data_IF_822963623576
#
_entry.id   IF_822963623576
#
_cell.length_a   1.000
_cell.length_b   1.000
_cell.length_c   1.000
_cell.angle_alpha   90.00
_cell.angle_beta   90.00
_cell.angle_gamma   90.00
#
_symmetry.space_group_name_H-M   'P 1'
#
loop_
_entity.id
_entity.type
_entity.pdbx_description
1 polymer ?
#
# COMPACT_ATOMS: atom_id res chain seq x y z
N UNK A 1 5.67 0.50 14.50
CA UNK A 1 6.05 1.76 13.50
C UNK A 1 7.04 2.98 13.54
N UNK A 2 7.07 3.89 15.09
CA UNK A 2 7.58 5.02 15.26
C UNK A 2 9.14 4.44 15.43
N UNK A 3 9.86 2.69 15.48
CA UNK A 3 11.39 2.87 15.60
C UNK A 3 11.48 2.93 14.39
N UNK A 4 10.51 3.07 13.30
CA UNK A 4 10.93 2.61 11.52
C UNK A 4 10.44 3.68 10.50
N UNK A 5 9.83 4.50 10.94
CA UNK A 5 8.65 5.47 10.18
C UNK A 5 9.00 6.83 11.30
N UNK A 6 9.17 8.29 10.16
CA UNK A 6 9.42 9.24 10.56
C UNK A 6 8.19 10.06 10.76
N UNK A 7 6.97 9.28 10.56
CA UNK A 7 5.55 9.88 10.85
C UNK A 7 5.55 11.14 10.02
N UNK A 8 6.19 11.45 8.76
CA UNK A 8 6.23 12.91 8.23
C UNK A 8 4.99 12.68 7.17
N UNK A 9 4.35 11.80 7.11
CA UNK A 9 2.95 11.95 6.20
C UNK A 9 1.79 11.21 7.47
N UNK A 10 0.33 12.06 7.15
CA UNK A 10 -0.56 11.62 7.99
C UNK A 10 -0.81 9.71 7.22
N UNK A 11 -1.16 9.07 8.95
CA UNK A 11 -1.77 7.57 8.74
C UNK A 11 -3.28 8.06 8.05
N UNK A 12 -3.58 7.01 7.41
CA UNK A 12 -5.16 6.64 7.46
C UNK A 12 -4.89 5.25 8.30
N UNK A 13 -5.74 4.95 8.98
CA UNK A 13 -6.46 3.55 9.46
C UNK A 13 -7.30 2.85 8.51
N UNK A 14 -6.83 1.69 8.84
CA UNK A 14 -7.86 0.83 7.95
C UNK A 14 -9.53 0.74 8.19
N UNK A 15 -9.59 0.93 9.01
CA UNK A 15 -10.95 1.08 9.98
C UNK A 15 -11.57 2.60 8.92
N UNK A 16 -10.70 3.33 8.76
CA UNK A 16 -11.28 4.79 8.23
C UNK A 16 -10.82 4.95 6.57
N UNK A 17 -10.60 3.84 6.00
CA UNK A 17 -10.32 3.66 4.44
C UNK A 17 -12.00 2.46 3.89
N UNK A 18 -12.44 3.51 3.62
CA UNK A 18 -13.33 2.92 2.17
C UNK A 18 -12.77 2.74 0.83
N UNK A 19 -11.97 1.43 0.69
CA UNK A 19 -11.87 1.12 -1.01
C UNK A 19 -12.65 0.76 -1.86
N UNK A 20 -13.89 1.16 -1.64
CA UNK A 20 -15.11 0.98 -2.62
C UNK A 20 -15.16 2.69 -3.23
N UNK A 21 -14.59 3.34 -2.49
CA UNK A 21 -14.77 4.68 -2.58
C UNK A 21 -13.63 5.20 -4.01
N UNK A 22 -14.64 5.37 -5.63
CA UNK A 22 -13.70 5.24 -6.78
C UNK A 22 -12.75 6.80 -7.04
N UNK A 23 -13.13 7.90 -5.66
CA UNK A 23 -11.96 8.97 -5.81
C UNK A 23 -11.20 9.13 -5.00
N UNK A 24 -10.38 7.44 -4.63
CA UNK A 24 -9.22 7.20 -3.71
C UNK A 24 -8.10 6.51 -4.81
N UNK A 25 -7.18 6.79 -5.12
CA UNK A 25 -6.45 6.06 -5.49
C UNK A 25 -5.37 5.39 -4.34
N UNK A 26 -5.12 4.06 -5.00
CA UNK A 26 -4.36 2.92 -4.03
C UNK A 26 -3.06 2.79 -4.65
N UNK A 27 -2.14 3.00 -3.91
CA UNK A 27 -0.79 2.70 -4.91
C UNK A 27 0.12 1.69 -3.87
N UNK A 28 0.19 0.36 -4.33
CA UNK A 28 1.24 -0.17 -3.50
C UNK A 28 2.57 -0.28 -3.70
N UNK A 29 3.68 -0.12 -2.74
CA UNK A 29 4.36 0.47 -2.53
C UNK A 29 5.72 -0.61 -2.42
N UNK A 30 5.06 -2.16 -2.36
CA UNK A 30 5.98 -3.22 -2.36
C UNK A 30 6.20 -3.71 -4.15
N UNK A 31 7.25 -4.53 -3.76
CA UNK A 31 7.74 -5.22 -5.08
C UNK A 31 6.78 -6.26 -5.86
N UNK A 32 6.61 -6.03 -7.12
CA UNK A 32 6.07 -6.77 -8.31
C UNK A 32 5.38 -7.63 -8.04
N UNK A 33 6.45 -8.89 -7.52
CA UNK A 33 6.24 -9.99 -7.07
C UNK A 33 5.67 -10.30 -5.85
N UNK A 34 5.55 -8.83 -4.71
CA UNK A 34 4.45 -9.03 -3.97
C UNK A 34 3.23 -8.44 -4.02
N UNK A 35 3.13 -7.77 -4.80
CA UNK A 35 1.78 -7.44 -5.68
C UNK A 35 1.31 -8.31 -6.36
N UNK A 36 1.95 -9.42 -6.86
CA UNK A 36 1.25 -10.51 -8.16
C UNK A 36 0.52 -11.76 -7.14
N UNK A 37 0.83 -11.98 -6.17
CA UNK A 37 0.51 -13.09 -4.84
C UNK A 37 -0.76 -12.51 -4.23
N UNK A 38 -0.50 -10.92 -3.87
CA UNK A 38 -1.99 -10.10 -3.48
C UNK A 38 -1.47 -8.86 -3.17
N UNK A 39 -2.78 -7.87 -3.75
CA UNK A 39 -2.98 -6.85 -3.73
C UNK A 39 -4.63 -6.27 -2.69
N UNK A 40 -4.25 -4.81 -2.70
CA UNK A 40 -5.93 -4.27 -2.54
C UNK A 40 -6.40 -4.03 -4.03
N UNK A 41 -7.53 -4.15 -3.86
CA UNK A 41 -8.66 -4.37 -5.16
C UNK A 41 -8.17 -2.95 -5.51
N UNK A 42 -8.11 -2.51 -7.04
CA UNK A 42 -7.96 -1.33 -8.01
C UNK A 42 -6.57 -0.80 -7.36
N UNK A 43 -5.82 -1.33 -6.74
CA UNK A 43 -4.17 -0.52 -6.40
C UNK A 43 -3.03 -0.63 -7.53
N UNK A 44 -2.51 0.37 -7.63
CA UNK A 44 -1.61 0.25 -8.69
C UNK A 44 0.05 0.07 -8.05
N UNK A 45 0.30 -1.08 -8.70
CA UNK A 45 1.74 -1.49 -8.28
C UNK A 45 2.73 -0.12 -8.61
N UNK A 46 3.61 0.09 -7.45
CA UNK A 46 4.55 1.49 -8.01
C UNK A 46 5.93 0.65 -7.77
N UNK A 47 6.31 -0.36 -6.93
CA UNK A 47 7.41 -0.95 -6.52
C UNK A 47 8.07 0.01 -5.34
N UNK A 48 8.90 -0.56 -4.89
CA UNK A 48 10.44 0.51 -3.98
C UNK A 48 11.18 0.43 -4.80
N UNK A 49 12.13 -0.49 -4.47
CA UNK A 49 13.73 -0.26 -5.12
C UNK A 49 13.81 0.46 -6.36
N UNK A 50 12.67 0.53 -7.48
CA UNK A 50 12.64 1.02 -8.53
C UNK A 50 11.92 2.37 -8.57
N UNK A 51 11.40 2.47 -7.87
CA UNK A 51 9.99 3.85 -7.76
C UNK A 51 10.49 4.85 -8.45
N UNK A 52 9.64 4.83 -9.61
CA UNK A 52 9.64 6.55 -10.75
C UNK A 52 8.75 7.21 -10.09
N UNK A 53 9.04 8.34 -9.65
CA UNK A 53 7.87 9.11 -9.06
C UNK A 53 6.86 9.78 -10.85
N UNK A 54 7.90 10.15 -11.70
CA UNK A 54 7.09 10.76 -13.04
C UNK A 54 6.48 9.65 -14.11
N UNK A 55 6.63 8.51 -13.71
CA UNK A 55 5.90 7.39 -14.20
C UNK A 55 4.83 7.28 -13.53
N UNK A 56 5.04 6.85 -12.18
CA UNK A 56 3.32 7.62 -11.01
C UNK A 56 2.70 8.16 -11.51
N UNK A 57 3.04 9.63 -11.78
CA UNK A 57 2.36 11.04 -11.81
C UNK A 57 1.10 10.76 -13.02
N UNK A 58 1.75 10.14 -14.09
CA UNK A 58 1.44 10.01 -15.45
C UNK A 58 -0.05 8.72 -15.00
N UNK A 59 0.20 8.43 -13.92
CA UNK A 59 -1.14 7.31 -13.68
C UNK A 59 -2.34 7.89 -12.59
N UNK A 60 -1.57 8.97 -12.21
CA UNK A 60 -2.76 9.69 -11.08
C UNK A 60 -3.24 10.63 -11.42
N UNK A 61 -4.63 11.21 -11.11
CA UNK A 61 -5.73 12.20 -11.44
C UNK A 61 -4.56 13.19 -12.06
N UNK A 62 -4.92 14.26 -12.65
CA UNK A 62 -4.29 15.39 -13.03
C UNK A 62 -4.40 16.48 -11.63
N UNK A 63 -5.65 16.55 -10.73
CA UNK A 63 -6.16 17.27 -9.96
C UNK A 63 -5.17 16.91 -8.70
N UNK A 64 -4.31 17.06 -7.68
CA UNK A 64 -3.22 17.18 -6.46
C UNK A 64 -4.32 17.21 -5.53
N UNK A 65 -5.47 17.14 -5.77
CA UNK A 65 -6.37 17.27 -4.49
C UNK A 65 -6.73 15.85 -4.23
N UNK A 66 -6.77 15.09 -5.11
CA UNK A 66 -7.38 13.49 -4.92
C UNK A 66 -6.86 12.46 -3.79
N UNK A 67 -7.72 12.27 -3.21
CA UNK A 67 -7.01 10.99 -2.16
C UNK A 67 -5.98 10.14 -2.24
N UNK A 68 -4.72 9.98 -2.27
CA UNK A 68 -3.78 8.73 -2.57
C UNK A 68 -3.82 8.69 -0.94
N UNK A 69 -3.84 7.01 -1.16
CA UNK A 69 -3.35 6.26 -0.16
C UNK A 69 -2.10 5.16 -0.10
N UNK A 70 -1.03 5.35 0.24
CA UNK A 70 0.32 4.42 -0.67
C UNK A 70 0.05 3.68 0.59
N UNK A 71 0.47 2.13 -0.08
CA UNK A 71 0.69 0.87 1.35
C UNK A 71 1.68 0.04 1.27
N UNK A 72 2.30 -0.53 1.99
CA UNK A 72 3.30 -1.38 1.92
C UNK A 72 2.78 -2.75 2.82
N UNK A 73 3.66 -3.74 3.15
CA UNK A 73 3.27 -4.76 3.80
C UNK A 73 3.36 -3.76 5.43
N UNK A 74 3.75 -3.06 5.97
CA UNK A 74 3.62 -2.65 7.07
C UNK A 74 3.11 -1.37 7.35
N UNK A 75 3.68 -0.49 6.29
CA UNK A 75 3.53 0.77 6.22
C UNK A 75 5.14 1.84 6.48
N UNK A 76 6.27 1.20 6.40
CA UNK A 76 7.81 1.55 5.82
C UNK A 76 8.16 2.06 5.06
N UNK A 77 7.93 1.30 3.97
CA UNK A 77 8.48 1.77 2.32
C UNK A 77 7.01 2.84 1.72
N UNK A 78 6.25 2.51 2.19
CA UNK A 78 4.96 3.62 1.82
C UNK A 78 5.02 4.83 2.20
N UNK A 79 5.90 5.37 3.30
CA UNK A 79 6.30 6.78 4.16
C UNK A 79 6.65 7.16 3.21
N UNK A 80 8.08 6.58 2.29
CA UNK A 80 9.16 7.36 1.76
C UNK A 80 8.50 7.64 0.66
N UNK A 81 7.57 6.58 -0.08
CA UNK A 81 7.16 7.12 -1.65
C UNK A 81 5.76 8.37 -1.06
N UNK A 82 5.33 7.93 -0.27
CA UNK A 82 4.02 8.81 0.30
C UNK A 82 4.92 10.38 0.50
N UNK A 83 6.21 10.33 1.21
CA UNK A 83 6.44 11.73 1.00
C UNK A 83 6.92 12.52 -0.64
N UNK A 84 7.40 11.42 -1.40
CA UNK A 84 7.92 11.97 -2.44
C UNK A 84 6.90 12.46 -3.30
N UNK A 85 5.37 11.81 -2.94
CA UNK A 85 4.48 12.57 -3.96
C UNK A 85 3.68 13.66 -3.28
N UNK A 86 4.05 14.08 -1.72
CA UNK A 86 3.51 14.94 -1.27
C UNK A 86 4.89 16.47 -1.65
N UNK A 87 6.20 16.34 -2.26
CA UNK A 87 7.06 16.81 -2.57
C UNK A 87 6.89 17.29 -3.88
N UNK A 88 6.20 16.14 -4.32
CA UNK A 88 5.80 16.51 -5.97
C UNK A 88 4.54 17.95 -6.05
N UNK A 89 4.07 18.16 -4.86
CA UNK A 89 2.91 18.78 -4.91
C UNK A 89 0.90 18.30 -4.83
N UNK A 90 0.84 16.89 -4.08
CA UNK A 90 -0.09 15.99 -4.00
C UNK A 90 -0.26 16.51 -2.80
N UNK A 91 -1.88 17.32 -2.43
CA UNK A 91 -2.38 17.63 -0.91
C UNK A 91 -2.40 16.66 -0.28
N UNK A 92 -3.26 15.75 -0.67
CA UNK A 92 -4.18 14.36 0.26
C UNK A 92 -3.21 13.23 0.11
N UNK A 93 -2.20 13.14 0.53
CA UNK A 93 -1.61 11.74 0.70
C UNK A 93 -1.37 11.16 1.78
N UNK A 94 -1.99 9.97 1.89
CA UNK A 94 -1.80 9.07 3.17
C UNK A 94 -0.88 7.77 2.95
N UNK A 95 -0.46 7.46 4.62
CA UNK A 95 0.32 6.43 4.45
C UNK A 95 -1.10 5.48 5.52
N UNK A 96 -0.98 3.91 4.40
CA UNK A 96 -1.26 3.10 5.17
C UNK A 96 -1.61 2.52 6.04
N UNK A 97 -1.61 3.05 7.41
CA UNK A 97 -1.33 2.48 9.05
C UNK A 97 -1.59 0.55 9.02
N UNK A 98 -0.48 0.26 8.99
CA UNK A 98 0.14 -1.63 9.26
C UNK A 98 0.22 -2.35 7.81
N UNK A 99 -0.28 -1.51 6.94
CA UNK A 99 -0.44 -1.74 5.13
C UNK A 99 -0.93 -3.31 5.16
N UNK A 100 -0.81 -3.41 3.74
CA UNK A 100 -1.85 -4.69 3.55
C UNK A 100 -2.14 -5.83 4.85
N UNK A 101 -0.77 -6.08 5.65
CA UNK A 101 -1.16 -6.92 6.56
C UNK A 101 -1.97 -6.47 7.64
N UNK A 102 -1.89 -5.56 8.12
CA UNK A 102 -2.92 -4.59 8.56
C UNK A 102 -4.91 -4.94 8.42
N UNK A 103 -4.58 -4.71 7.16
CA UNK A 103 -5.59 -4.82 6.10
C UNK A 103 -6.40 -6.04 5.84
N UNK A 104 -5.39 -7.34 6.08
CA UNK A 104 -5.70 -8.88 6.44
C UNK A 104 -6.22 -9.04 7.16
N UNK A 105 -5.30 -8.64 8.29
CA UNK A 105 -6.03 -8.92 9.62
C UNK A 105 -6.99 -8.26 9.95
N UNK A 106 -7.56 -7.78 9.56
CA UNK A 106 -9.05 -6.77 9.80
C UNK A 106 -10.43 -7.52 9.11
N UNK A 107 -9.56 -8.28 8.20
CA UNK A 107 -10.98 -9.45 7.47
C UNK A 107 -10.65 -9.01 6.20
N UNK A 108 -10.18 -7.82 5.73
CA UNK A 108 -10.60 -7.49 4.42
C UNK A 108 -10.15 -8.34 3.10
N UNK A 109 -10.58 -8.20 2.10
CA UNK A 109 -10.37 -8.77 1.19
C UNK A 109 -9.43 -8.29 0.15
N UNK A 110 -8.24 -8.97 -0.36
CA UNK A 110 -7.17 -9.10 -1.15
C UNK A 110 -7.79 -9.78 -2.82
N UNK A 111 -6.97 -9.08 -3.62
CA UNK A 111 -6.84 -10.16 -5.05
C UNK A 111 -5.30 -10.11 -5.23
N UNK A 112 -5.35 -11.57 -6.25
CA UNK A 112 -4.06 -11.47 -6.91
C UNK A 112 -3.79 -10.82 -8.02
N UNK A 113 -2.97 -10.73 -8.95
CA UNK A 113 -2.72 -10.73 -10.11
C UNK A 113 -4.21 -10.71 -11.45
N UNK A 114 -4.46 -11.50 -11.06
CA UNK A 114 -5.68 -11.83 -12.27
C UNK A 114 -7.08 -10.87 -11.41
N UNK A 115 -6.94 -10.24 -10.61
CA UNK A 115 -8.10 -9.38 -9.66
C UNK A 115 -9.24 -10.54 -9.12
N UNK A 116 -8.52 -11.48 -8.81
CA UNK A 116 -9.54 -12.67 -8.24
C UNK A 116 -9.15 -12.75 -6.66
N UNK A 117 -10.09 -12.57 -5.95
CA UNK A 117 -10.11 -12.95 -3.99
C UNK A 117 -9.29 -13.87 -3.94
N UNK A 118 -8.14 -13.41 -3.12
CA UNK A 118 -7.12 -14.59 -2.56
C UNK A 118 -7.13 -14.36 -0.71
N UNK A 119 -6.54 -15.59 -0.72
CA UNK A 119 -5.94 -15.51 1.08
C UNK A 119 -4.76 -15.36 1.14
N UNK A 120 -4.09 -16.07 0.17
CA UNK A 120 -2.70 -15.63 -0.26
C UNK A 120 -2.57 -13.96 0.23
N UNK A 121 -0.98 -13.83 1.03
CA UNK A 121 -0.65 -12.46 1.55
C UNK A 121 0.90 -12.71 1.59
N UNK A 122 1.87 -11.98 0.15
CA UNK A 122 2.90 -12.04 0.50
C UNK A 122 3.53 -11.33 1.93
N UNK A 123 4.88 -12.12 2.48
CA UNK A 123 4.74 -11.58 3.84
C UNK A 123 6.10 -11.52 3.74
N UNK A 124 6.59 -10.91 2.85
CA UNK A 124 7.85 -10.55 2.62
C UNK A 124 9.12 -11.17 3.37
N UNK A 125 9.50 -11.18 4.52
CA UNK A 125 10.44 -13.11 4.92
C UNK A 125 10.17 -12.68 6.35
N UNK A 126 10.57 -14.35 7.20
CA UNK A 126 9.78 -14.25 8.38
C UNK A 126 9.82 -13.99 8.88
N UNK A 127 10.61 -12.79 9.38
CA UNK A 127 11.07 -11.82 10.63
C UNK A 127 9.64 -10.88 10.70
N UNK A 128 9.80 -10.18 9.39
CA UNK A 128 8.12 -9.36 9.43
C UNK A 128 6.99 -10.13 9.10
N UNK A 129 7.10 -11.71 8.51
CA UNK A 129 5.50 -11.91 8.38
C UNK A 129 5.03 -12.69 9.93
N UNK A 130 5.83 -12.48 10.66
CA UNK A 130 5.26 -12.48 12.49
C UNK A 130 3.77 -11.39 12.43
N UNK A 131 3.61 -10.38 11.73
CA UNK A 131 2.58 -9.55 12.00
C UNK A 131 1.53 -9.82 11.25
N UNK A 132 2.00 -10.59 10.06
CA UNK A 132 0.53 -11.21 9.43
C UNK A 132 0.07 -12.13 10.02
N UNK A 133 -0.70 -12.11 10.95
CA UNK A 133 -1.90 -12.47 11.50
C UNK A 133 -2.98 -13.65 11.67
N UNK A 134 -3.97 -13.00 9.80
CA UNK A 134 -4.49 -13.87 9.21
C UNK A 134 -4.09 -14.05 7.63
N UNK A 135 -4.88 -15.08 7.04
CA UNK A 135 -4.24 -15.06 5.54
C UNK A 135 -3.21 -16.28 5.98
N UNK A 136 -3.26 -16.71 4.52
CA UNK A 136 -1.80 -17.73 3.97
C UNK A 136 -0.51 -16.73 3.59
N UNK A 137 0.58 -17.43 4.73
CA UNK A 137 1.84 -16.23 4.36
C UNK A 137 2.29 -17.05 3.12
N UNK A 138 3.03 -16.06 1.89
CA UNK A 138 3.93 -16.35 0.57
C UNK A 138 5.28 -15.53 1.15
N UNK A 139 6.60 -16.63 0.96
CA UNK A 139 7.70 -15.56 1.13
C UNK A 139 8.33 -16.03 -0.19
N UNK A 140 7.74 -16.49 -1.48
CA UNK A 140 8.68 -16.57 -2.39
C UNK A 140 8.40 -15.72 -3.60
#
# INVERSE_FOLDING_TARGET
MKKFNQESVPYIHVENLNDKDENIVLLDAREPREFEVSHLNKAICVGYDHFDLQKTIQQLPEDKNNKIVVYCSLGIRSEDIAEQLKKAGYKNVFNLYGGIFEWKNKGNSVVNKNNKPTEEVHAFDKEWGVWLTKGIKIYE
#
